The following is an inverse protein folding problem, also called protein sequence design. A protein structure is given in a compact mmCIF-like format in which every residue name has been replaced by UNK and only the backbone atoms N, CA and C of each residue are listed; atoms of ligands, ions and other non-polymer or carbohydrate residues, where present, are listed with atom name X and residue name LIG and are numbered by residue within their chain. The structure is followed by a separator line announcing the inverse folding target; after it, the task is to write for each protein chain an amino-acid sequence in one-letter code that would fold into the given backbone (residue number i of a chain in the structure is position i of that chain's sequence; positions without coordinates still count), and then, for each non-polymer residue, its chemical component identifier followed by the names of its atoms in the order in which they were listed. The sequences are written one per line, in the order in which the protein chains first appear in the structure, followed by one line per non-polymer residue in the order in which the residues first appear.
data_IF_148345632800
#
_entry.id   IF_148345632800
#
_cell.length_a   1.000
_cell.length_b   1.000
_cell.length_c   1.000
_cell.angle_alpha   90.00
_cell.angle_beta   90.00
_cell.angle_gamma   90.00
#
_symmetry.space_group_name_H-M   'P 1'
#
loop_
_entity.id
_entity.type
_entity.pdbx_description
1 polymer ?
#
# COMPACT_ATOMS: atom_id res chain seq x y z
N UNK A 1 -0.18 11.26 13.42
CA UNK A 1 1.62 10.65 14.36
C UNK A 1 2.61 11.43 12.93
N UNK A 2 2.04 11.45 11.88
CA UNK A 2 3.10 12.48 10.99
C UNK A 2 3.15 14.15 11.76
N UNK A 3 2.16 14.68 11.43
CA UNK A 3 1.73 16.09 12.53
C UNK A 3 2.29 16.62 13.83
N UNK A 4 2.59 15.33 14.57
CA UNK A 4 3.10 15.27 15.90
C UNK A 4 4.24 15.46 16.45
N UNK A 5 5.07 14.56 14.50
CA UNK A 5 6.65 14.40 15.03
C UNK A 5 7.01 14.60 14.54
N UNK A 6 8.94 15.29 14.12
CA UNK A 6 9.44 16.06 13.38
C UNK A 6 10.12 14.77 12.95
N UNK A 7 11.00 13.91 13.95
CA UNK A 7 11.84 12.68 13.75
C UNK A 7 11.79 11.55 13.57
N UNK A 8 10.79 10.67 13.79
CA UNK A 8 10.40 9.76 13.94
C UNK A 8 9.98 9.28 12.44
N UNK A 9 11.16 7.61 12.17
CA UNK A 9 10.87 7.61 10.45
C UNK A 9 9.06 7.25 10.54
N UNK A 10 8.19 6.75 9.48
CA UNK A 10 6.96 6.21 9.60
C UNK A 10 6.59 5.37 8.72
N UNK A 11 6.11 4.53 8.62
CA UNK A 11 5.94 2.95 7.40
C UNK A 11 4.90 2.27 7.79
N UNK A 12 4.14 2.14 6.80
CA UNK A 12 3.17 0.75 6.66
C UNK A 12 3.39 -0.58 6.51
N UNK A 13 3.32 -1.51 7.55
CA UNK A 13 3.97 -2.92 7.78
C UNK A 13 2.92 -3.88 7.78
N UNK A 14 2.44 -4.05 6.56
CA UNK A 14 2.75 -3.79 5.24
C UNK A 14 1.30 -3.25 4.45
N UNK A 15 1.03 -2.81 3.52
CA UNK A 15 -0.41 -2.84 2.70
C UNK A 15 -0.43 -3.10 1.76
N UNK A 16 -1.94 -4.29 1.64
CA UNK A 16 -1.76 -4.69 0.40
C UNK A 16 -2.80 -3.69 -0.46
N UNK A 17 -2.27 -3.57 -2.04
CA UNK A 17 -2.18 -2.39 -2.59
C UNK A 17 -3.61 -2.92 -4.07
N UNK A 18 -3.74 -4.24 -3.67
CA UNK A 18 -4.53 -5.03 -5.43
C UNK A 18 -6.28 -5.30 -5.03
N UNK A 19 -6.50 -5.40 -3.83
CA UNK A 19 -7.98 -5.58 -3.50
C UNK A 19 -9.06 -4.87 -2.71
N UNK A 20 -8.75 -4.32 -1.69
CA UNK A 20 -10.06 -3.34 -1.26
C UNK A 20 -9.40 -2.03 -1.44
N UNK A 21 -8.14 -1.52 -2.19
CA UNK A 21 -7.95 -0.60 -2.46
C UNK A 21 -7.27 -0.62 -4.08
N UNK A 22 -7.44 0.29 -5.28
CA UNK A 22 -6.81 0.99 -5.95
C UNK A 22 -5.47 1.50 -6.13
N UNK A 23 -4.54 0.93 -7.28
CA UNK A 23 -3.33 0.97 -6.52
C UNK A 23 -2.58 2.82 -6.44
N UNK A 24 -2.99 3.30 -7.64
CA UNK A 24 -3.07 4.48 -8.18
C UNK A 24 -3.26 5.32 -6.38
N UNK A 25 -4.59 5.22 -5.84
CA UNK A 25 -5.08 5.76 -4.82
C UNK A 25 -3.50 5.56 -3.50
N UNK A 26 -3.41 4.65 -3.72
CA UNK A 26 -2.83 3.76 -2.54
C UNK A 26 -1.23 4.99 -3.09
N UNK A 27 -0.51 5.21 -4.48
CA UNK A 27 0.19 6.01 -4.45
C UNK A 27 -0.03 7.86 -4.21
N UNK A 28 -1.16 8.17 -4.41
CA UNK A 28 -1.55 9.56 -4.00
C UNK A 28 -1.37 9.88 -2.63
N UNK A 29 -2.16 8.46 -1.60
CA UNK A 29 -1.82 9.07 -0.63
C UNK A 29 -0.74 8.31 -0.01
N UNK A 30 0.31 7.76 -0.30
CA UNK A 30 1.69 7.83 0.39
C UNK A 30 2.02 9.21 -0.09
N UNK A 31 2.17 9.34 -1.51
CA UNK A 31 2.49 10.53 -1.97
C UNK A 31 2.40 11.61 -0.70
N UNK A 32 0.81 11.90 -0.81
CA UNK A 32 0.75 12.93 0.09
C UNK A 32 0.96 12.69 1.66
N UNK A 33 0.84 11.88 2.24
CA UNK A 33 1.34 11.59 3.46
C UNK A 33 3.30 11.69 3.81
N UNK A 34 3.84 11.19 2.36
CA UNK A 34 5.19 11.78 2.07
C UNK A 34 5.71 13.21 2.25
N UNK A 35 5.09 14.07 1.62
CA UNK A 35 5.13 15.33 1.87
C UNK A 35 4.48 16.07 3.00
N UNK A 36 3.37 15.44 3.96
CA UNK A 36 2.93 16.00 5.32
C UNK A 36 4.07 15.50 6.21
N UNK A 37 5.18 14.18 5.92
CA UNK A 37 6.01 14.14 7.53
C UNK A 37 7.37 14.52 6.74
N UNK A 38 7.44 15.21 5.52
CA UNK A 38 8.87 15.85 5.47
C UNK A 38 9.43 14.52 5.32
N UNK A 39 9.22 13.82 4.40
CA UNK A 39 9.77 12.80 4.02
C UNK A 39 10.32 11.59 4.70
N UNK A 40 9.91 11.28 5.70
CA UNK A 40 9.84 10.38 6.80
C UNK A 40 8.90 9.23 6.28
N UNK A 41 8.27 9.15 5.36
CA UNK A 41 7.09 8.12 5.28
C UNK A 41 7.74 7.33 3.93
N UNK A 42 7.82 5.71 4.57
CA UNK A 42 7.97 4.67 3.57
C UNK A 42 6.86 3.75 3.53
N UNK A 43 6.10 3.98 2.41
CA UNK A 43 5.34 2.50 1.59
C UNK A 43 6.33 1.38 1.98
N UNK A 44 5.48 0.42 2.96
CA UNK A 44 5.77 -1.27 2.95
C UNK A 44 4.56 -1.62 1.97
N UNK A 45 4.45 -2.56 1.30
CA UNK A 45 3.32 -3.11 0.63
C UNK A 45 3.62 -4.74 0.56
N UNK A 46 2.62 -5.51 0.06
CA UNK A 46 2.42 -7.21 0.45
C UNK A 46 1.11 -7.59 -0.41
N UNK A 47 1.15 -8.84 -0.65
CA UNK A 47 0.18 -9.54 -1.47
C UNK A 47 -1.33 -9.77 -0.71
N UNK A 48 -1.35 -9.30 0.55
CA UNK A 48 -2.41 -9.29 1.31
C UNK A 48 -2.60 -10.46 1.83
N UNK A 49 -3.97 -10.84 2.94
CA UNK A 49 -4.22 -11.40 3.64
C UNK A 49 -5.74 -12.19 3.63
N UNK A 50 -5.96 -13.05 3.52
CA UNK A 50 -7.47 -13.55 2.94
C UNK A 50 -8.26 -12.67 4.52
N UNK A 51 -8.05 -13.21 5.70
CA UNK A 51 -8.88 -12.31 6.84
C UNK A 51 -9.27 -11.10 6.39
N UNK A 52 -8.29 -10.18 5.44
CA UNK A 52 -8.54 -8.48 5.55
C UNK A 52 -9.28 -8.17 4.36
N UNK A 53 -8.76 -8.78 3.11
CA UNK A 53 -9.58 -9.09 1.71
C UNK A 53 -10.85 -9.61 1.61
N UNK A 54 -11.00 -10.89 1.95
CA UNK A 54 -12.79 -11.63 1.46
C UNK A 54 -13.37 -10.85 1.75
N UNK A 55 -13.46 -9.78 2.73
CA UNK A 55 -14.39 -8.64 3.22
C UNK A 55 -15.37 -8.17 1.92
N UNK A 56 -14.61 -7.81 0.65
CA UNK A 56 -14.83 -7.27 -0.63
C UNK A 56 -15.57 -8.04 -1.66
N UNK A 57 -15.78 -9.43 -1.06
CA UNK A 57 -16.34 -9.86 -1.75
C UNK A 57 -16.11 -10.30 -3.45
N UNK A 58 -14.74 -10.34 -3.65
CA UNK A 58 -14.09 -10.63 -4.74
C UNK A 58 -13.40 -12.20 -5.28
N UNK A 59 -13.58 -13.21 -3.97
CA UNK A 59 -13.01 -14.37 -3.81
C UNK A 59 -11.13 -14.23 -3.56
N UNK A 60 -10.71 -15.04 -3.28
CA UNK A 60 -9.74 -15.31 -2.77
C UNK A 60 -8.15 -15.74 -3.80
N UNK A 61 -7.65 -15.13 -4.57
CA UNK A 61 -7.01 -15.71 -5.63
C UNK A 61 -5.47 -16.12 -5.20
N UNK A 62 -4.77 -17.23 -6.07
CA UNK A 62 -3.99 -18.25 -5.43
C UNK A 62 -2.55 -17.15 -4.91
N UNK A 63 -1.49 -17.95 -4.37
CA UNK A 63 -0.80 -16.82 -3.95
C UNK A 63 0.58 -16.60 -4.38
N UNK A 64 0.38 -17.23 -6.13
CA UNK A 64 1.53 -16.76 -7.25
C UNK A 64 0.61 -15.88 -8.04
N UNK A 65 -0.93 -15.49 -7.96
CA UNK A 65 -1.42 -14.67 -8.59
C UNK A 65 -1.64 -13.28 -8.05
N UNK A 66 -1.26 -13.68 -6.54
CA UNK A 66 -1.41 -12.13 -5.97
C UNK A 66 0.17 -11.43 -5.63
N UNK A 67 0.75 -12.26 -5.89
CA UNK A 67 2.57 -12.05 -6.81
C UNK A 67 2.38 -10.85 -7.60
N UNK A 68 2.21 -11.43 -8.74
CA UNK A 68 1.60 -10.91 -9.87
C UNK A 68 1.22 -9.63 -9.98
N UNK A 69 0.08 -9.62 -9.18
CA UNK A 69 -0.76 -8.34 -8.51
C UNK A 69 -0.04 -7.19 -8.39
N UNK A 70 0.58 -7.77 -7.32
CA UNK A 70 1.66 -6.93 -6.33
C UNK A 70 2.30 -6.09 -7.12
N UNK A 71 3.17 -7.35 -8.09
CA UNK A 71 4.21 -6.52 -8.75
C UNK A 71 4.28 -5.51 -10.22
N UNK A 72 2.19 -5.86 -10.50
CA UNK A 72 1.71 -4.80 -11.16
C UNK A 72 1.58 -3.55 -10.38
N UNK A 73 1.18 -3.70 -9.76
CA UNK A 73 0.66 -2.81 -8.29
C UNK A 73 1.87 -1.82 -8.02
N UNK A 74 3.45 -2.15 -7.87
CA UNK A 74 4.25 -1.72 -7.67
C UNK A 74 4.54 -0.86 -8.85
N UNK A 75 4.05 -1.70 -9.99
CA UNK A 75 4.63 -0.91 -11.64
C UNK A 75 4.01 0.44 -11.73
N UNK A 76 2.25 0.96 -11.09
CA UNK A 76 1.54 1.38 -11.48
C UNK A 76 2.04 2.72 -10.54
N UNK A 77 2.51 2.20 -8.97
CA UNK A 77 2.11 2.93 -7.78
C UNK A 77 3.68 3.95 -8.57
N UNK A 78 5.15 3.54 -8.86
CA UNK A 78 6.02 4.12 -9.41
C UNK A 78 6.09 5.27 -10.45
N UNK A 79 4.99 4.60 -11.26
CA UNK A 79 4.73 5.63 -12.25
C UNK A 79 4.21 6.76 -12.27
N UNK A 80 3.86 6.81 -10.99
CA UNK A 80 2.88 8.50 -10.46
C UNK A 80 3.59 8.73 -9.36
#
# INVERSE_FOLDING_TARGET
VAQATERLPLMTYVTCPTVRYHPAVVAQKAATVQLLSQGRFRLGLGSGENLNEHVVGHGWPTAPVRVEMLEEAVGIIRAL
#
